data_IF_971603315910
#
_entry.id   IF_971603315910
#
_cell.length_a   1.000
_cell.length_b   1.000
_cell.length_c   1.000
_cell.angle_alpha   90.00
_cell.angle_beta   90.00
_cell.angle_gamma   90.00
#
_symmetry.space_group_name_H-M   'P 1'
#
loop_
_entity.id
_entity.type
_entity.pdbx_description
1 polymer ?
#
# COMPACT_ATOMS: atom_id res chain seq x y z
N UNK A 1 0.05 14.84 -14.48
CA UNK A 1 0.74 15.39 -13.46
C UNK A 1 -0.52 13.89 -12.46
N UNK A 2 0.08 12.98 -11.30
CA UNK A 2 -0.56 11.49 -11.02
C UNK A 2 -1.53 12.26 -10.06
N UNK A 3 -2.65 11.96 -9.81
CA UNK A 3 -3.18 12.69 -8.56
C UNK A 3 -3.73 11.85 -7.59
N UNK A 4 -4.25 12.14 -6.58
CA UNK A 4 -4.32 11.68 -5.08
C UNK A 4 -5.51 10.11 -5.56
N UNK A 5 -6.72 10.60 -6.12
CA UNK A 5 -7.53 9.10 -6.76
C UNK A 5 -6.77 8.32 -7.60
N UNK A 6 -6.21 8.09 -8.45
CA UNK A 6 -5.35 7.81 -9.19
C UNK A 6 -4.27 6.61 -8.64
N UNK A 7 -3.74 7.88 -7.57
CA UNK A 7 -2.88 6.45 -6.92
C UNK A 7 -3.65 5.68 -5.77
N UNK A 8 -4.57 5.71 -5.37
CA UNK A 8 -5.79 5.49 -4.41
C UNK A 8 -6.12 3.79 -5.17
N UNK A 9 -6.40 4.45 -6.58
CA UNK A 9 -7.05 3.22 -7.55
C UNK A 9 -5.97 2.47 -7.68
N UNK A 10 -4.67 2.82 -8.14
CA UNK A 10 -3.24 1.82 -8.14
C UNK A 10 -3.27 0.74 -7.27
N UNK A 11 -2.91 1.74 -5.75
CA UNK A 11 -2.77 0.72 -4.71
C UNK A 11 -4.51 -0.36 -4.66
N UNK A 12 -5.27 -0.01 -5.60
CA UNK A 12 -6.30 -0.82 -5.57
C UNK A 12 -6.21 -2.12 -5.90
N UNK A 13 -5.57 -1.59 -7.49
CA UNK A 13 -5.12 -2.65 -8.43
C UNK A 13 -4.46 -3.24 -7.93
N UNK A 14 -3.38 -3.29 -7.10
CA UNK A 14 -2.22 -3.84 -6.49
C UNK A 14 -2.61 -4.88 -5.79
N UNK A 15 -3.67 -3.99 -4.68
CA UNK A 15 -3.81 -5.51 -3.72
C UNK A 15 -4.86 -6.32 -4.60
N UNK A 16 -5.43 -6.28 -5.60
CA UNK A 16 -6.37 -7.14 -6.55
C UNK A 16 -5.09 -8.37 -6.34
N UNK A 17 -4.24 -7.62 -7.74
CA UNK A 17 -2.97 -8.43 -7.97
C UNK A 17 -2.41 -9.42 -7.31
N UNK A 18 -2.27 -9.08 -5.94
CA UNK A 18 -1.79 -9.92 -5.02
C UNK A 18 -2.54 -10.74 -4.32
N UNK A 19 -3.84 -10.46 -3.94
CA UNK A 19 -4.70 -11.34 -3.80
C UNK A 19 -5.32 -12.56 -4.90
N UNK A 20 -4.84 -12.15 -5.87
CA UNK A 20 -4.94 -13.48 -7.14
C UNK A 20 -3.21 -14.29 -7.07
N UNK A 21 -2.28 -13.70 -6.73
CA UNK A 21 -1.40 -14.89 -6.46
C UNK A 21 -1.43 -15.76 -5.66
N UNK A 22 -1.31 -16.78 -6.40
CA UNK A 22 -1.22 -18.46 -5.97
C UNK A 22 0.18 -19.00 -5.33
N UNK A 23 0.42 -19.58 -4.07
CA UNK A 23 1.37 -19.97 -4.29
C UNK A 23 1.65 -21.35 -4.92
N UNK A 24 3.03 -21.14 -5.90
CA UNK A 24 3.23 -22.01 -6.99
C UNK A 24 4.76 -22.38 -6.85
N UNK A 25 5.68 -21.64 -6.55
CA UNK A 25 6.73 -21.63 -6.41
C UNK A 25 7.65 -20.17 -6.59
N UNK A 26 8.94 -20.47 -7.30
CA UNK A 26 9.84 -19.21 -7.34
C UNK A 26 8.80 -18.26 -8.43
N UNK A 27 8.00 -18.02 -9.00
CA UNK A 27 7.32 -17.34 -9.94
C UNK A 27 7.01 -16.30 -9.10
N UNK A 28 5.65 -17.12 -8.34
CA UNK A 28 4.82 -16.35 -7.25
C UNK A 28 6.11 -15.38 -6.22
N UNK A 29 7.34 -15.63 -5.95
CA UNK A 29 8.15 -14.63 -5.13
C UNK A 29 8.32 -13.75 -6.19
N UNK A 30 8.66 -13.82 -7.37
CA UNK A 30 9.00 -12.80 -8.19
C UNK A 30 8.11 -11.90 -8.75
N UNK A 31 6.74 -12.04 -9.01
CA UNK A 31 5.77 -11.35 -8.70
C UNK A 31 5.43 -10.81 -7.57
N UNK A 32 5.16 -11.41 -6.56
CA UNK A 32 5.46 -10.35 -5.42
C UNK A 32 6.12 -9.28 -5.02
N UNK A 33 7.27 -9.54 -5.31
CA UNK A 33 8.35 -8.70 -5.08
C UNK A 33 8.26 -7.45 -6.03
N UNK A 34 7.76 -7.91 -7.01
CA UNK A 34 7.30 -6.99 -8.18
C UNK A 34 6.56 -6.08 -7.92
N UNK A 35 5.45 -6.67 -7.71
CA UNK A 35 4.30 -5.92 -6.79
C UNK A 35 4.02 -5.28 -5.47
N UNK A 36 5.24 -5.57 -5.01
CA UNK A 36 5.54 -4.69 -3.61
C UNK A 36 6.41 -3.36 -3.67
N UNK A 37 7.07 -3.50 -4.94
CA UNK A 37 7.80 -2.58 -5.69
C UNK A 37 7.36 -1.52 -6.26
N UNK A 38 6.32 -1.63 -6.82
CA UNK A 38 5.09 -0.74 -7.36
C UNK A 38 4.63 -0.51 -6.30
N UNK A 39 3.76 -1.00 -4.90
CA UNK A 39 3.31 0.15 -4.22
C UNK A 39 4.19 1.00 -3.40
N UNK A 40 5.71 0.58 -3.38
CA UNK A 40 6.69 1.27 -2.62
C UNK A 40 6.88 2.40 -3.15
N UNK A 41 6.56 1.95 -4.95
CA UNK A 41 6.91 3.57 -5.63
C UNK A 41 5.51 4.11 -5.58
N UNK A 42 4.21 3.69 -5.18
CA UNK A 42 3.05 4.71 -4.87
C UNK A 42 3.21 5.33 -3.58
N UNK A 43 3.80 5.02 -2.91
CA UNK A 43 3.60 5.31 -1.62
C UNK A 43 4.94 6.42 -1.79
N UNK A 44 5.85 6.52 -2.19
CA UNK A 44 7.10 7.03 -1.96
C UNK A 44 6.83 8.95 -3.14
N UNK A 45 5.68 7.99 -4.16
CA UNK A 45 4.83 9.26 -5.15
C UNK A 45 4.01 10.17 -4.08
N UNK A 46 3.13 9.83 -3.80
CA UNK A 46 2.40 10.53 -2.51
C UNK A 46 3.15 11.18 -1.08
N UNK A 47 3.89 10.43 -0.86
CA UNK A 47 5.00 11.20 0.08
C UNK A 47 5.51 12.60 -0.44
N UNK A 48 6.11 12.69 -1.88
CA UNK A 48 6.58 13.18 -2.19
C UNK A 48 5.75 14.53 -3.04
N UNK A 49 4.77 13.86 -3.56
CA UNK A 49 4.88 14.95 -5.00
C UNK A 49 2.93 15.79 -4.49
N UNK A 50 2.46 14.99 -3.51
CA UNK A 50 1.18 15.53 -3.03
C UNK A 50 0.67 15.17 -1.94
N UNK A 51 0.58 15.54 -0.69
CA UNK A 51 0.04 15.14 0.70
C UNK A 51 -0.25 16.95 0.86
N UNK A 52 -1.30 17.60 0.29
CA UNK A 52 -1.51 19.03 0.69
C UNK A 52 -2.67 18.67 1.75
N UNK A 53 -1.62 19.03 3.20
CA UNK A 53 -3.15 19.47 4.43
C UNK A 53 -3.54 18.35 5.18
N UNK A 54 -4.31 17.32 4.46
CA UNK A 54 -5.40 17.10 4.79
C UNK A 54 -5.07 15.38 5.07
N UNK A 55 -4.32 14.74 4.76
CA UNK A 55 -3.79 13.39 5.09
C UNK A 55 -2.50 13.08 5.82
N UNK A 56 -2.39 12.37 6.95
CA UNK A 56 -1.04 12.41 7.71
C UNK A 56 0.13 12.28 6.98
N UNK A 57 1.33 12.72 6.69
CA UNK A 57 2.59 12.07 6.10
C UNK A 57 2.93 10.69 6.93
N UNK A 58 2.97 10.83 8.13
CA UNK A 58 3.31 9.63 8.94
C UNK A 58 2.38 8.67 8.91
N UNK A 59 1.73 8.46 8.18
CA UNK A 59 1.14 7.12 7.94
C UNK A 59 1.07 6.77 6.45
N UNK A 60 1.43 7.25 5.50
CA UNK A 60 2.49 6.83 4.09
C UNK A 60 3.70 6.76 4.55
N UNK A 61 4.84 6.98 5.95
CA UNK A 61 6.09 6.94 6.15
C UNK A 61 6.10 5.40 6.95
N UNK A 62 5.04 5.06 7.53
CA UNK A 62 4.68 4.14 8.75
C UNK A 62 4.23 3.05 6.92
N UNK A 63 3.36 3.26 6.17
CA UNK A 63 3.35 2.20 5.36
C UNK A 63 4.40 1.63 4.46
N UNK A 64 5.16 2.94 4.07
CA UNK A 64 6.76 2.45 3.56
C UNK A 64 7.87 1.70 4.41
N UNK A 65 7.66 2.32 5.50
CA UNK A 65 8.85 1.41 6.30
C UNK A 65 8.42 -0.32 6.75
N UNK A 66 6.76 -0.66 6.58
CA UNK A 66 6.42 -1.61 6.67
C UNK A 66 6.55 -2.71 5.15
N UNK A 67 6.32 -1.84 4.48
CA UNK A 67 6.99 -3.09 3.00
C UNK A 67 8.16 -2.89 2.74
N UNK A 68 8.84 -2.01 3.28
CA UNK A 68 10.35 -2.58 3.56
C UNK A 68 10.67 -3.63 4.42
N UNK A 69 10.29 -3.81 5.33
CA UNK A 69 10.09 -5.13 6.34
C UNK A 69 9.09 -5.81 5.50
N UNK A 70 8.48 -6.65 4.82
CA UNK A 70 8.14 -6.80 4.27
C UNK A 70 8.34 -7.96 2.89
N UNK A 71 9.45 -7.07 2.08
CA UNK A 71 10.41 -6.98 1.31
C UNK A 71 11.58 -7.73 1.77
N UNK A 72 11.99 -7.43 3.11
CA UNK A 72 12.92 -8.52 4.18
C UNK A 72 13.17 -9.60 4.26
N UNK A 73 11.23 -9.93 4.67
CA UNK A 73 10.64 -11.13 4.78
C UNK A 73 10.58 -12.33 3.73
N UNK A 74 10.11 -11.47 2.37
CA UNK A 74 10.13 -12.38 1.21
C UNK A 74 11.58 -12.52 0.62
N UNK A 75 12.57 -11.88 1.08
CA UNK A 75 14.11 -11.83 0.60
C UNK A 75 14.67 -13.35 1.22
N UNK A 76 14.46 -13.81 2.87
CA UNK A 76 14.24 -14.07 3.47
C UNK A 76 14.02 -15.42 3.39
N UNK A 77 12.85 -16.16 2.48
CA UNK A 77 12.02 -16.79 2.07
C UNK A 77 11.03 -17.29 2.67
N UNK A 78 10.38 -16.23 3.71
CA UNK A 78 9.39 -16.05 4.12
C UNK A 78 8.49 -15.44 3.91
N UNK A 79 8.15 -16.01 2.14
CA UNK A 79 6.98 -15.48 1.19
C UNK A 79 5.70 -15.44 1.61
N UNK A 80 5.11 -16.18 2.10
CA UNK A 80 3.69 -16.75 2.49
C UNK A 80 3.15 -15.07 3.62
N UNK A 81 4.14 -15.55 4.55
CA UNK A 81 3.86 -14.05 6.04
C UNK A 81 4.12 -12.51 5.01
N UNK A 82 5.06 -12.14 4.32
CA UNK A 82 5.62 -11.32 3.38
C UNK A 82 4.35 -10.76 2.82
N UNK A 83 3.98 -11.84 1.54
CA UNK A 83 2.20 -11.66 1.03
C UNK A 83 1.12 -11.11 1.95
N UNK A 84 0.90 -11.62 2.83
CA UNK A 84 0.19 -11.37 3.93
C UNK A 84 -0.05 -10.35 4.82
N UNK A 85 1.45 -10.19 4.96
CA UNK A 85 1.93 -8.53 5.23
C UNK A 85 1.60 -7.19 4.22
N UNK A 86 2.36 -7.68 3.07
CA UNK A 86 2.34 -6.75 2.00
C UNK A 86 0.37 -6.06 2.13
N UNK A 87 -0.26 -7.49 1.86
CA UNK A 87 -1.74 -6.72 1.43
C UNK A 87 -1.86 -6.08 2.68
N UNK A 88 -2.18 -6.29 4.06
CA UNK A 88 -2.45 -5.92 5.13
C UNK A 88 -2.08 -4.20 4.99
N UNK A 89 -0.80 -4.06 4.80
CA UNK A 89 -0.33 -2.73 4.85
C UNK A 89 -1.25 -1.77 3.68
N UNK A 90 -1.11 -2.21 2.47
CA UNK A 90 -2.49 -1.65 1.46
C UNK A 90 -3.44 -1.88 2.09
N UNK A 91 -4.26 -2.32 2.79
CA UNK A 91 -5.87 -2.65 3.22
C UNK A 91 -5.71 -0.95 4.29
N UNK A 92 -4.67 -1.04 5.50
CA UNK A 92 -4.39 -0.38 6.38
C UNK A 92 -4.78 1.06 5.76
N UNK A 93 -4.12 1.68 5.01
CA UNK A 93 -3.91 2.62 4.66
C UNK A 93 -4.93 2.95 3.96
N UNK A 94 -5.80 2.39 2.93
CA UNK A 94 -6.84 2.31 2.16
C UNK A 94 -8.50 2.63 3.19
N UNK A 95 -7.86 2.33 4.73
CA UNK A 95 -9.85 2.12 5.51
C UNK A 95 -9.38 3.27 5.49
N UNK A 96 -7.83 3.83 6.45
CA UNK A 96 -7.02 5.28 7.02
C UNK A 96 -7.51 6.36 6.30
N UNK A 97 -7.40 6.24 5.29
CA UNK A 97 -7.99 7.24 4.03
C UNK A 97 -9.55 7.45 3.56
N UNK A 98 -10.29 6.49 4.07
CA UNK A 98 -11.68 6.51 3.62
C UNK A 98 -12.22 7.14 5.06
N UNK A 99 -11.65 6.60 5.72
CA UNK A 99 -11.96 6.91 7.65
C UNK A 99 -12.06 8.57 7.65
N UNK A 100 -11.13 9.25 6.55
CA UNK A 100 -10.63 10.83 6.61
C UNK A 100 -12.00 11.31 5.98
N UNK A 101 -12.11 10.74 5.03
CA UNK A 101 -13.23 11.06 4.01
C UNK A 101 -14.42 11.35 4.73
N UNK A 102 -15.06 10.68 5.61
CA UNK A 102 -15.97 10.36 6.73
C UNK A 102 -16.04 11.71 7.79
N UNK A 103 -15.09 11.84 8.27
CA UNK A 103 -15.19 12.64 9.54
C UNK A 103 -14.88 14.29 9.09
N UNK A 104 -15.75 14.46 7.64
CA UNK A 104 -15.49 16.16 6.87
C UNK A 104 -17.08 17.12 6.69
N UNK A 105 -17.64 15.96 7.62
CA UNK A 105 -19.09 16.22 7.77
C UNK A 105 -19.08 17.09 8.59
N UNK A 106 -19.55 18.46 8.70
CA UNK A 106 -19.48 19.83 9.67
C UNK A 106 -20.86 19.06 10.36
N UNK A 107 -20.59 19.09 11.70
CA UNK A 107 -21.55 18.90 12.73
C UNK A 107 -22.42 20.26 12.64
N UNK A 108 -23.43 20.39 11.29
CA UNK A 108 -24.37 21.68 11.56
C UNK A 108 -25.11 21.63 12.78
N UNK A 109 -24.63 22.39 14.14
CA UNK A 109 -25.47 22.52 14.70
C UNK A 109 -27.12 22.96 14.62
#
# INVERSE_FOLDING_TARGET
MKTQGESLEELQQLLFKLELLTFDGTETTTLLLEYLHQTLDVFRFMFRDGYTEQQPSHVINYCIMKLEFAKKQIENEDVQEGLEFTKSVIVYFLKETSLLEVSEEPDLF
#
